data_IF_439742004966
#
_entry.id   IF_439742004966
#
_cell.length_a   1.000
_cell.length_b   1.000
_cell.length_c   1.000
_cell.angle_alpha   90.00
_cell.angle_beta   90.00
_cell.angle_gamma   90.00
#
_symmetry.space_group_name_H-M   'P 1'
#
loop_
_entity.id
_entity.type
_entity.pdbx_description
1 polymer ?
#
# COMPACT_ATOMS: atom_id res chain seq x y z
N UNK A 1 -15.48 -19.50 -9.64
CA UNK A 1 -15.87 -17.82 -8.97
C UNK A 1 -14.59 -17.03 -10.13
N UNK A 2 -15.56 -15.73 -10.54
CA UNK A 2 -14.84 -14.99 -11.44
C UNK A 2 -13.32 -14.25 -10.80
N UNK A 3 -12.30 -14.63 -11.88
CA UNK A 3 -11.36 -13.43 -10.86
C UNK A 3 -11.51 -12.25 -11.24
N UNK A 4 -11.10 -12.17 -9.93
CA UNK A 4 -11.27 -10.42 -10.13
C UNK A 4 -9.89 -9.84 -10.07
N UNK A 5 -9.63 -8.86 -11.29
CA UNK A 5 -8.75 -8.51 -11.45
C UNK A 5 -7.65 -7.78 -10.46
N UNK A 6 -6.28 -7.17 -11.24
CA UNK A 6 -5.54 -6.98 -10.09
C UNK A 6 -5.74 -5.28 -9.88
N UNK A 7 -6.07 -4.82 -10.88
CA UNK A 7 -6.85 -3.32 -10.83
C UNK A 7 -7.80 -3.59 -9.96
N UNK A 8 -8.93 -4.15 -10.14
CA UNK A 8 -10.21 -4.01 -9.45
C UNK A 8 -9.76 -4.69 -7.57
N UNK A 9 -8.49 -4.97 -7.57
CA UNK A 9 -7.95 -5.32 -6.10
C UNK A 9 -7.39 -3.97 -5.86
N UNK A 10 -6.55 -3.23 -6.37
CA UNK A 10 -5.95 -2.17 -6.05
C UNK A 10 -7.27 -0.80 -6.06
N UNK A 11 -8.17 -0.68 -6.59
CA UNK A 11 -9.21 0.10 -6.73
C UNK A 11 -9.80 -0.39 -4.92
N UNK A 12 -10.18 -1.73 -5.10
CA UNK A 12 -10.48 -1.98 -3.56
C UNK A 12 -9.61 -2.17 -2.15
N UNK A 13 -8.15 -1.87 -2.51
CA UNK A 13 -7.65 -1.91 -1.31
C UNK A 13 -7.49 -0.30 -1.26
N UNK A 14 -7.60 0.10 -1.74
CA UNK A 14 -7.09 1.82 -2.01
C UNK A 14 -8.33 2.67 -1.46
N UNK A 15 -9.55 2.31 -1.72
CA UNK A 15 -10.96 2.92 -1.45
C UNK A 15 -10.79 1.86 0.36
N UNK A 16 -10.84 1.26 0.54
CA UNK A 16 -11.11 0.72 2.00
C UNK A 16 -9.83 1.17 2.56
N UNK A 17 -9.08 1.74 2.17
CA UNK A 17 -8.03 2.32 3.23
C UNK A 17 -8.41 3.09 3.26
N UNK A 18 -8.37 4.00 2.58
CA UNK A 18 -8.73 5.76 2.33
C UNK A 18 -10.48 5.99 3.33
N UNK A 19 -11.03 4.98 3.31
CA UNK A 19 -12.65 5.10 3.99
C UNK A 19 -12.15 4.63 5.07
N UNK A 20 -11.17 3.79 5.55
CA UNK A 20 -10.89 3.71 7.16
C UNK A 20 -10.53 4.62 7.73
N UNK A 21 -9.46 5.53 6.94
CA UNK A 21 -8.87 7.07 7.52
C UNK A 21 -10.00 7.85 7.87
N UNK A 22 -10.74 7.74 6.52
CA UNK A 22 -11.65 9.08 6.53
C UNK A 22 -12.75 8.74 8.00
N UNK A 23 -12.56 7.42 8.32
CA UNK A 23 -14.51 7.04 9.01
C UNK A 23 -13.39 7.46 10.45
N UNK A 24 -11.97 7.06 10.62
CA UNK A 24 -11.27 7.35 11.84
C UNK A 24 -11.05 8.80 12.33
N UNK A 25 -10.82 9.77 11.12
CA UNK A 25 -10.67 11.21 11.13
C UNK A 25 -12.14 12.02 11.60
N UNK A 26 -13.37 11.14 11.73
CA UNK A 26 -14.48 11.46 11.65
C UNK A 26 -15.26 10.93 13.01
N UNK A 27 -14.40 9.65 13.64
CA UNK A 27 -14.46 9.14 14.57
C UNK A 27 -15.60 8.32 14.85
N UNK A 28 -16.18 7.84 13.82
CA UNK A 28 -16.80 6.62 13.28
C UNK A 28 -16.13 5.51 13.45
N UNK A 29 -15.50 4.60 15.00
CA UNK A 29 -13.85 4.03 14.87
C UNK A 29 -15.02 2.28 14.55
N UNK A 30 -16.46 2.00 14.90
CA UNK A 30 -16.68 0.31 15.10
C UNK A 30 -16.60 0.31 13.26
N UNK A 31 -16.66 1.26 12.16
CA UNK A 31 -16.62 1.10 10.65
C UNK A 31 -15.32 1.27 10.34
N UNK A 32 -14.83 1.75 10.69
CA UNK A 32 -12.88 2.03 10.71
C UNK A 32 -12.78 0.83 11.05
N UNK A 33 -12.83 -0.12 11.91
CA UNK A 33 -12.36 -1.55 12.17
C UNK A 33 -12.81 -2.28 11.44
N UNK A 34 -13.87 -2.35 10.67
CA UNK A 34 -14.17 -3.14 9.67
C UNK A 34 -14.00 -3.07 8.31
N UNK A 35 -13.06 -2.02 7.96
CA UNK A 35 -12.73 -1.60 7.04
C UNK A 35 -10.67 -2.29 7.15
N UNK A 36 -10.91 -2.22 8.42
CA UNK A 36 -9.27 -3.13 8.49
C UNK A 36 -9.08 -4.27 7.98
N UNK A 37 -10.19 -5.20 7.69
CA UNK A 37 -10.08 -6.71 7.22
C UNK A 37 -9.82 -6.87 5.66
N UNK A 38 -11.02 -5.76 5.08
CA UNK A 38 -10.39 -5.64 3.28
C UNK A 38 -9.64 -5.08 3.08
N UNK A 39 -8.71 -3.80 3.65
CA UNK A 39 -7.62 -3.30 3.43
C UNK A 39 -6.94 -4.52 3.48
N UNK A 40 -6.77 -5.27 4.78
CA UNK A 40 -4.97 -6.01 4.95
C UNK A 40 -5.18 -7.50 4.00
N UNK A 41 -6.57 -7.74 3.90
CA UNK A 41 -6.94 -9.05 2.57
C UNK A 41 -6.58 -8.60 1.39
N UNK A 42 -6.74 -7.43 0.74
CA UNK A 42 -7.17 -7.31 -0.53
C UNK A 42 -5.41 -6.73 -0.94
N UNK A 43 -4.51 -5.97 0.66
CA UNK A 43 -3.16 -6.35 -0.01
C UNK A 43 -2.25 -7.35 -0.03
N UNK A 44 -2.82 -8.16 0.62
CA UNK A 44 -1.99 -9.49 1.17
C UNK A 44 -2.18 -9.92 -0.59
N UNK A 45 -3.16 -10.40 -1.21
CA UNK A 45 -3.76 -10.80 -2.13
C UNK A 45 -3.45 -10.04 -3.68
N UNK A 46 -3.25 -9.10 -2.96
CA UNK A 46 -1.92 -8.14 -4.47
C UNK A 46 -0.72 -8.32 -4.61
N UNK A 47 0.15 -8.79 -3.07
CA UNK A 47 1.09 -9.05 -3.14
C UNK A 47 1.45 -10.70 -3.72
N UNK A 48 0.70 -11.05 -3.67
CA UNK A 48 0.55 -12.55 -4.14
C UNK A 48 0.56 -12.90 -5.44
N UNK A 49 -0.32 -11.28 -6.37
CA UNK A 49 -0.51 -11.46 -7.66
C UNK A 49 0.76 -10.85 -8.27
N UNK A 50 1.54 -10.30 -7.86
CA UNK A 50 2.62 -9.73 -8.33
C UNK A 50 3.86 -10.83 -8.97
N UNK A 51 4.18 -10.75 -9.48
CA UNK A 51 5.11 -12.10 -10.82
C UNK A 51 6.39 -11.36 -10.64
N UNK A 52 6.80 -10.19 -10.44
CA UNK A 52 7.98 -9.38 -10.63
C UNK A 52 8.61 -9.25 -8.83
N UNK A 53 9.79 -9.40 -8.76
CA UNK A 53 10.00 -9.33 -7.62
C UNK A 53 10.29 -7.72 -6.88
N UNK A 54 10.74 -6.95 -7.76
CA UNK A 54 10.06 -5.06 -7.79
C UNK A 54 8.57 -4.76 -7.05
N UNK A 55 7.89 -5.80 -7.89
CA UNK A 55 6.45 -5.52 -7.72
C UNK A 55 5.92 -6.28 -6.47
N UNK A 56 6.38 -7.13 -5.92
CA UNK A 56 6.45 -7.85 -4.66
C UNK A 56 6.74 -6.89 -3.34
N UNK A 57 7.85 -6.49 -3.65
CA UNK A 57 8.27 -5.31 -2.96
C UNK A 57 7.82 -4.22 -2.72
N UNK A 58 6.53 -3.55 -3.85
CA UNK A 58 6.42 -2.52 -3.68
C UNK A 58 4.95 -2.92 -2.98
N UNK A 59 4.23 -3.80 -3.11
CA UNK A 59 2.57 -4.47 -3.06
C UNK A 59 3.32 -4.75 -1.09
N UNK A 60 4.44 -5.37 -1.27
CA UNK A 60 4.89 -5.55 0.64
C UNK A 60 4.92 -3.55 1.25
N UNK A 61 5.68 -2.94 0.47
CA UNK A 61 5.77 -1.88 1.10
C UNK A 61 3.95 -0.94 1.57
N UNK A 62 3.49 -1.39 0.57
CA UNK A 62 1.80 -0.81 0.34
C UNK A 62 1.22 -1.73 1.71
N UNK A 63 1.41 -2.16 1.67
CA UNK A 63 0.39 -4.00 2.74
C UNK A 63 1.14 -3.44 4.45
N UNK A 64 2.89 -3.11 4.55
CA UNK A 64 3.19 -2.78 5.64
C UNK A 64 2.54 -1.52 5.66
N UNK A 65 2.59 -0.59 5.06
CA UNK A 65 1.68 0.82 5.23
C UNK A 65 0.63 0.97 5.85
N UNK A 66 -0.18 -0.14 5.71
CA UNK A 66 -2.01 -0.54 5.81
C UNK A 66 -1.74 -1.13 7.03
N UNK A 67 -1.42 -1.91 7.51
CA UNK A 67 -1.20 -2.90 8.80
C UNK A 67 -0.51 -1.74 9.51
N UNK A 68 0.58 -0.76 9.38
CA UNK A 68 0.82 -0.11 10.30
C UNK A 68 -0.18 1.21 10.53
N UNK A 69 -1.06 1.48 9.36
CA UNK A 69 -2.14 2.31 9.89
C UNK A 69 -3.20 2.11 10.23
N UNK A 70 -3.25 0.37 10.86
CA UNK A 70 -4.77 -0.57 11.30
C UNK A 70 -3.91 -0.73 12.63
N UNK A 71 -3.01 -0.66 12.89
CA UNK A 71 -2.21 -0.90 14.57
C UNK A 71 -2.28 0.42 15.05
N UNK A 72 -2.09 1.48 14.51
CA UNK A 72 -2.15 3.01 14.79
C UNK A 72 -3.61 3.54 14.61
N UNK A 73 -4.87 3.20 14.21
CA UNK A 73 -6.09 3.16 14.78
C UNK A 73 -6.53 2.55 15.90
N UNK A 74 -6.35 1.23 16.00
CA UNK A 74 -6.68 0.19 17.14
C UNK A 74 -5.58 0.62 18.42
N UNK A 75 -4.64 1.06 18.37
CA UNK A 75 -3.39 1.81 19.85
C UNK A 75 -4.10 2.81 20.26
N UNK A 76 -4.47 3.83 19.34
CA UNK A 76 -4.93 5.03 19.40
C UNK A 76 -6.57 5.02 20.09
N UNK A 77 -7.56 4.31 19.72
CA UNK A 77 -8.60 4.32 20.40
C UNK A 77 -8.85 3.14 21.22
N UNK A 78 -7.79 2.30 21.62
CA UNK A 78 -7.71 1.74 22.67
C UNK A 78 -6.64 1.91 23.86
N UNK A 79 -6.45 3.36 23.71
CA UNK A 79 -5.39 3.73 24.04
C UNK A 79 -4.05 3.13 25.06
N UNK A 80 -3.73 1.66 23.94
CA UNK A 80 -2.77 1.49 24.24
C UNK A 80 -1.06 2.39 24.45
N UNK A 81 -0.44 2.57 24.82
CA UNK A 81 0.42 3.14 25.24
C UNK A 81 2.08 2.55 24.25
N UNK A 82 2.14 1.55 23.34
CA UNK A 82 3.10 1.28 23.01
C UNK A 82 3.31 0.79 21.45
N UNK A 83 1.62 1.06 20.98
CA UNK A 83 1.59 0.84 19.71
C UNK A 83 2.58 1.47 18.80
N UNK A 84 2.68 2.12 19.21
CA UNK A 84 3.98 3.71 18.28
C UNK A 84 5.38 2.81 17.52
N UNK A 85 5.85 1.99 18.61
CA UNK A 85 7.26 1.23 18.33
C UNK A 85 6.62 0.05 17.43
N UNK A 86 5.65 -0.48 17.43
CA UNK A 86 5.48 -1.29 16.39
C UNK A 86 5.07 -0.55 14.97
N UNK A 87 4.55 0.61 14.84
CA UNK A 87 3.98 1.22 13.54
C UNK A 87 5.43 2.08 13.22
N UNK A 88 6.29 2.28 14.27
CA UNK A 88 7.92 2.70 13.49
C UNK A 88 8.65 1.37 13.38
N UNK A 89 8.59 -0.07 13.93
CA UNK A 89 9.13 -0.83 13.10
C UNK A 89 8.76 -1.27 11.98
N UNK A 90 6.98 -1.04 11.24
CA UNK A 90 6.54 -1.26 10.59
C UNK A 90 7.03 -0.81 9.22
N UNK A 91 6.89 0.91 9.85
CA UNK A 91 7.46 1.93 8.51
C UNK A 91 8.66 1.86 8.14
N UNK A 92 9.79 1.11 9.33
CA UNK A 92 11.11 1.21 8.60
C UNK A 92 11.00 -0.08 7.59
N UNK A 93 10.23 -1.33 7.68
CA UNK A 93 10.63 -2.34 6.81
C UNK A 93 10.00 -2.08 5.75
N UNK A 94 8.61 -1.14 5.33
CA UNK A 94 7.79 -0.50 4.25
C UNK A 94 9.00 0.03 3.34
N UNK A 95 9.75 1.42 3.96
CA UNK A 95 10.54 1.95 3.58
C UNK A 95 12.24 1.03 3.16
N UNK A 96 12.35 0.39 3.73
CA UNK A 96 13.39 -0.31 3.35
C UNK A 96 13.15 -1.66 2.45
N UNK A 97 11.79 -1.82 2.44
CA UNK A 97 11.33 -3.10 1.05
C UNK A 97 11.33 -1.97 -0.14
N UNK A 98 10.91 -0.51 -0.09
CA UNK A 98 10.84 0.11 -1.49
C UNK A 98 11.93 0.82 -1.65
N UNK A 99 13.01 1.00 -0.82
CA UNK A 99 14.21 1.34 -1.28
C UNK A 99 14.76 0.05 -2.08
N UNK A 100 14.67 -0.78 -1.59
CA UNK A 100 15.43 -2.57 -2.51
C UNK A 100 14.30 -2.48 -3.35
N UNK A 101 13.15 -2.35 -3.59
CA UNK A 101 12.46 -1.96 -4.83
C UNK A 101 12.74 -1.29 -5.75
N UNK A 102 13.37 0.25 -5.51
CA UNK A 102 13.63 0.74 -6.48
C UNK A 102 15.52 0.47 -7.19
N UNK A 103 16.18 -0.35 -6.44
CA UNK A 103 17.35 -1.20 -6.70
C UNK A 103 17.56 -2.31 -7.63
N UNK A 104 16.59 -2.86 -7.49
CA UNK A 104 16.17 -3.92 -8.27
C UNK A 104 15.25 -4.14 -9.53
N UNK A 105 14.29 -2.82 -9.49
CA UNK A 105 13.85 -2.39 -10.43
C UNK A 105 14.82 -1.59 -11.97
N UNK A 106 14.62 -3.15 -12.92
CA UNK A 106 15.25 -2.88 -14.34
C UNK A 106 14.55 -1.78 -15.56
N UNK A 107 13.49 -1.29 -14.67
CA UNK A 107 12.55 -0.61 -15.59
C UNK A 107 12.92 0.91 -15.11
N UNK A 108 13.30 1.15 -13.89
CA UNK A 108 13.33 2.99 -13.80
C UNK A 108 13.73 3.67 -15.37
N UNK A 109 14.90 2.44 -15.60
CA UNK A 109 15.42 3.32 -16.70
C UNK A 109 14.92 3.04 -18.65
N UNK A 110 13.30 2.36 -18.84
CA UNK A 110 12.73 2.24 -19.81
C UNK A 110 11.35 3.17 -19.25
N UNK A 111 11.03 3.32 -17.94
CA UNK A 111 10.11 4.46 -17.76
C UNK A 111 11.21 6.27 -17.80
N UNK A 112 11.54 6.00 -17.57
CA UNK A 112 12.70 7.43 -18.01
C UNK A 112 13.20 7.43 -19.64
N UNK A 113 12.94 6.31 -19.74
CA UNK A 113 13.67 6.38 -21.66
C UNK A 113 12.20 7.23 -22.11
N UNK A 114 11.09 6.62 -21.53
CA UNK A 114 9.59 6.56 -22.39
C UNK A 114 9.37 8.17 -22.03
N UNK A 115 9.59 9.12 -20.90
CA UNK A 115 9.38 10.21 -20.45
C UNK A 115 10.70 11.03 -21.80
N UNK A 116 11.74 10.37 -22.00
CA UNK A 116 12.81 10.87 -22.57
C UNK A 116 11.67 10.22 -24.32
N UNK A 117 11.20 9.83 -24.74
CA UNK A 117 10.83 9.87 -26.03
C UNK A 117 9.76 10.83 -26.01
N UNK A 118 8.68 10.80 -24.79
CA UNK A 118 7.36 12.24 -25.28
C UNK A 118 8.19 13.23 -25.37
N UNK A 119 9.21 13.82 -25.06
CA UNK A 119 9.80 14.80 -25.18
C UNK A 119 10.21 15.08 -26.59
N UNK A 120 10.50 13.97 -27.37
CA UNK A 120 10.74 14.26 -28.91
C UNK A 120 9.70 14.17 -29.91
N UNK A 121 8.05 14.20 -29.27
CA UNK A 121 7.47 13.92 -30.34
C UNK A 121 6.67 15.69 -30.64
N UNK A 122 7.58 16.55 -29.57
CA UNK A 122 6.64 18.24 -30.16
C UNK A 122 7.67 18.96 -31.20
N UNK A 123 7.30 18.05 -32.17
CA UNK A 123 7.33 19.05 -33.52
C UNK A 123 6.66 18.52 -34.57
N UNK A 124 5.41 19.02 -34.69
CA UNK A 124 4.28 19.27 -35.65
C UNK A 124 3.92 20.47 -35.72
#
# INVERSE_FOLDING_TARGET
MKNISKDQLEIINSFSWFFMDALWMTEYIPLSYACILPTILSGIILMFKEEQRSGILVAFSALAWSIMNSIWLVGETQGMNDYLIFCKIIFVLGVASLLIAITISKDLTQTLALFRRLKLKKKI
#
